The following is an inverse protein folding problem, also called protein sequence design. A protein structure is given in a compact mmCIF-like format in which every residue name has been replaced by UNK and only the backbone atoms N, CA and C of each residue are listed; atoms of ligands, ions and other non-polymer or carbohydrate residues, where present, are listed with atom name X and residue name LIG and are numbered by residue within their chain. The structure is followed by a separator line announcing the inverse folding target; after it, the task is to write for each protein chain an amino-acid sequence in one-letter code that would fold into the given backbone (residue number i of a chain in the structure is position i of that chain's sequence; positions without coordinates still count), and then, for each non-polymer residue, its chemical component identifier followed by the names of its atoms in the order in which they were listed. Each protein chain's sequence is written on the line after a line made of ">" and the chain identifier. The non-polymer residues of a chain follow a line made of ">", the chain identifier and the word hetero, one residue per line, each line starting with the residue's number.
data_IF_414610713007
#
_entry.id   IF_414610713007
#
_cell.length_a   1.000
_cell.length_b   1.000
_cell.length_c   1.000
_cell.angle_alpha   90.00
_cell.angle_beta   90.00
_cell.angle_gamma   90.00
#
_symmetry.space_group_name_H-M   'P 1'
#
loop_
_entity.id
_entity.type
_entity.pdbx_description
1 polymer ?
#
# COMPACT_ATOMS: atom_id res chain seq x y z
N UNK A 1 7.58 5.53 5.30
CA UNK A 1 6.63 4.52 4.25
C UNK A 1 6.92 3.90 3.78
N UNK A 2 6.15 2.19 3.09
CA UNK A 2 6.89 1.09 2.42
C UNK A 2 7.83 1.58 1.00
N UNK A 3 7.12 2.86 0.65
CA UNK A 3 7.54 3.63 -0.52
C UNK A 3 9.52 4.10 -0.50
N UNK A 4 9.48 4.38 1.28
CA UNK A 4 10.56 5.06 1.20
C UNK A 4 11.45 3.77 1.39
N UNK A 5 11.25 2.21 2.02
CA UNK A 5 11.78 0.71 1.87
C UNK A 5 11.70 0.51 0.97
N UNK A 6 11.15 0.43 -0.18
CA UNK A 6 11.22 0.32 -1.60
C UNK A 6 12.11 0.58 -2.49
N UNK A 7 12.18 2.15 -2.64
CA UNK A 7 13.19 2.73 -3.12
C UNK A 7 14.36 2.69 -2.48
N UNK A 8 14.29 2.60 -0.91
CA UNK A 8 15.85 2.57 -0.61
C UNK A 8 17.03 0.92 -0.86
N UNK A 9 16.04 -0.23 -0.79
CA UNK A 9 16.59 -1.48 -1.58
C UNK A 9 16.73 -1.49 -3.27
N UNK A 10 15.57 -0.60 -3.85
CA UNK A 10 16.24 -0.63 -5.41
C UNK A 10 16.80 0.10 -5.64
N UNK A 11 17.52 1.38 -4.90
CA UNK A 11 18.36 1.75 -5.21
C UNK A 11 20.00 0.84 -4.46
N UNK A 12 19.88 0.08 -3.55
CA UNK A 12 20.90 -1.17 -3.17
C UNK A 12 20.95 -2.06 -4.09
N UNK A 13 19.71 -2.49 -4.93
CA UNK A 13 19.80 -3.66 -5.81
C UNK A 13 21.11 -3.56 -7.20
N UNK A 14 21.31 -2.00 -7.36
CA UNK A 14 21.67 -1.50 -8.33
C UNK A 14 23.34 -1.50 -8.28
N UNK A 15 23.89 -1.79 -7.29
CA UNK A 15 25.21 -2.32 -6.86
C UNK A 15 25.53 -3.29 -7.18
N UNK A 16 27.04 -3.91 -7.65
CA UNK A 16 27.48 -5.28 -7.99
C UNK A 16 26.97 -6.02 -6.16
N UNK A 17 26.37 -6.72 -6.19
CA UNK A 17 26.23 -7.83 -4.77
C UNK A 17 25.77 -9.15 -5.33
N UNK A 18 26.30 -9.98 -4.26
CA UNK A 18 26.02 -11.13 -4.57
C UNK A 18 24.26 -11.70 -4.96
N UNK A 19 24.32 -13.06 -5.19
CA UNK A 19 23.16 -13.29 -5.76
C UNK A 19 21.87 -13.28 -4.33
N UNK A 20 22.84 -13.65 -3.01
CA UNK A 20 22.07 -13.66 -2.01
C UNK A 20 21.92 -12.23 -1.25
N UNK A 21 22.17 -11.25 -1.70
CA UNK A 21 22.39 -9.81 -1.66
C UNK A 21 21.13 -9.80 -2.07
N UNK A 22 20.85 -10.28 -3.24
CA UNK A 22 19.25 -9.64 -4.13
C UNK A 22 18.09 -10.58 -3.58
N UNK A 23 18.65 -11.89 -2.86
CA UNK A 23 17.51 -11.99 -2.40
C UNK A 23 16.85 -11.54 -1.38
N UNK A 24 17.59 -11.28 -0.23
CA UNK A 24 17.62 -10.57 0.95
C UNK A 24 17.04 -9.34 1.01
N UNK A 25 17.23 -8.33 -0.15
CA UNK A 25 16.68 -7.05 -0.80
C UNK A 25 15.22 -7.30 -1.61
N UNK A 26 15.38 -8.53 -1.87
CA UNK A 26 13.41 -8.94 -2.57
C UNK A 26 12.57 -9.54 -1.79
N UNK A 27 13.20 -9.80 -0.42
CA UNK A 27 12.50 -10.51 0.70
C UNK A 27 11.94 -8.96 1.16
N UNK A 28 12.90 -8.39 1.86
CA UNK A 28 12.89 -7.14 2.32
C UNK A 28 11.32 -6.12 1.71
N UNK A 29 11.86 -5.88 0.38
CA UNK A 29 10.49 -5.45 -0.52
C UNK A 29 9.34 -6.29 -0.37
N UNK A 30 9.21 -6.98 -0.24
CA UNK A 30 7.38 -8.48 0.18
C UNK A 30 7.35 -7.86 1.47
N UNK A 31 8.36 -8.03 2.44
CA UNK A 31 7.61 -7.71 3.69
C UNK A 31 7.09 -6.61 3.83
N UNK A 32 7.87 -5.24 3.40
CA UNK A 32 7.35 -4.01 3.46
C UNK A 32 5.82 -3.85 2.80
N UNK A 33 5.49 -4.80 1.69
CA UNK A 33 4.46 -4.70 1.42
C UNK A 33 3.09 -5.40 2.14
N UNK A 34 3.77 -7.06 2.83
CA UNK A 34 2.59 -7.53 3.59
C UNK A 34 2.36 -6.35 4.72
N UNK A 35 3.42 -5.98 5.29
CA UNK A 35 2.94 -4.63 6.19
C UNK A 35 2.17 -3.37 5.85
N UNK A 36 1.99 -3.32 4.51
CA UNK A 36 1.34 -2.14 3.90
C UNK A 36 0.01 -2.63 3.91
N UNK A 37 -0.62 -4.04 3.50
CA UNK A 37 -1.62 -4.78 3.34
C UNK A 37 -2.44 -4.23 4.55
N UNK A 38 -1.84 -5.31 5.66
CA UNK A 38 -2.19 -4.92 7.13
C UNK A 38 -2.67 -3.86 7.72
N UNK A 39 -2.00 -2.69 7.69
CA UNK A 39 -2.07 -1.18 7.39
C UNK A 39 -2.97 -0.68 7.12
N UNK A 40 -3.41 -1.05 5.64
CA UNK A 40 -5.06 -0.99 4.76
C UNK A 40 -5.95 -1.64 5.41
N UNK A 41 -5.98 -2.33 6.25
CA UNK A 41 -6.86 -3.31 7.20
C UNK A 41 -7.04 -2.62 8.42
N UNK A 42 -6.34 -2.21 9.15
CA UNK A 42 -6.52 -1.23 10.01
C UNK A 42 -7.27 0.19 9.96
N UNK A 43 -6.79 0.90 9.19
CA UNK A 43 -7.15 2.33 8.62
C UNK A 43 -8.82 1.81 8.36
N UNK A 44 -8.96 0.86 7.83
CA UNK A 44 -10.56 0.67 7.20
C UNK A 44 -11.23 -0.26 8.66
N UNK A 45 -10.70 -0.81 8.98
CA UNK A 45 -11.34 -1.60 10.49
C UNK A 45 -11.90 -0.27 11.33
N UNK A 46 -11.30 1.29 11.31
CA UNK A 46 -10.98 1.99 12.30
C UNK A 46 -11.87 2.64 11.73
N UNK A 47 -11.90 3.58 10.51
CA UNK A 47 -13.00 4.36 9.92
C UNK A 47 -14.48 3.70 9.42
N UNK A 48 -14.22 2.29 8.78
CA UNK A 48 -15.54 1.44 8.88
C UNK A 48 -15.39 0.15 8.51
N UNK A 49 -15.67 -0.94 9.78
CA UNK A 49 -15.24 -1.68 9.87
C UNK A 49 -16.37 -2.84 8.99
N UNK A 50 -17.71 -2.67 8.93
CA UNK A 50 -18.47 -3.12 7.77
C UNK A 50 -17.53 -3.43 6.30
N UNK A 51 -16.63 -2.39 5.92
CA UNK A 51 -15.73 -3.10 4.53
C UNK A 51 -15.23 -4.25 4.96
N UNK A 52 -14.83 -4.44 5.94
CA UNK A 52 -13.60 -5.57 6.19
C UNK A 52 -13.92 -7.08 5.69
N UNK A 53 -15.15 -7.49 5.81
CA UNK A 53 -15.82 -8.66 5.19
C UNK A 53 -14.93 -8.55 3.47
N UNK A 54 -15.81 -7.65 3.05
CA UNK A 54 -15.31 -7.58 1.58
C UNK A 54 -14.27 -7.52 1.04
N UNK A 55 -13.06 -6.88 1.70
CA UNK A 55 -11.57 -6.16 1.50
C UNK A 55 -10.85 -7.55 1.91
N UNK A 56 -10.78 -8.52 3.21
CA UNK A 56 -10.15 -9.32 3.80
C UNK A 56 -10.04 -10.05 2.94
N UNK A 57 -10.76 -10.89 1.41
CA UNK A 57 -10.19 -11.88 0.68
C UNK A 57 -9.48 -11.57 -0.24
N UNK A 58 -9.05 -10.27 -0.95
CA UNK A 58 -8.07 -9.35 -1.59
C UNK A 58 -7.02 -9.04 -0.63
N UNK A 59 -7.36 -8.63 0.09
CA UNK A 59 -5.27 -8.80 1.29
C UNK A 59 -5.52 -9.73 1.84
N UNK A 60 -6.01 -10.74 2.11
CA UNK A 60 -4.95 -12.23 2.09
C UNK A 60 -4.89 -12.60 0.79
N UNK A 61 -5.72 -12.50 -0.28
CA UNK A 61 -4.52 -13.58 -1.41
C UNK A 61 -3.26 -12.38 -1.74
N UNK A 62 -3.71 -11.21 -1.39
CA UNK A 62 -1.94 -10.59 -2.04
C UNK A 62 -1.14 -10.46 -0.94
N UNK A 63 -1.43 -10.84 0.38
CA UNK A 63 -0.37 -10.79 1.43
C UNK A 63 0.00 -12.75 1.29
N UNK A 64 -0.38 -13.21 0.59
CA UNK A 64 -0.39 -14.88 0.52
C UNK A 64 0.77 -14.53 -0.90
N UNK A 65 0.33 -14.20 -1.52
CA UNK A 65 1.19 -14.33 -2.83
C UNK A 65 2.69 -13.47 -2.62
N UNK A 66 2.31 -12.47 -2.09
CA UNK A 66 3.63 -11.71 -1.68
C UNK A 66 4.73 -12.80 -0.65
N UNK A 67 3.94 -13.35 0.38
CA UNK A 67 4.66 -14.61 1.18
C UNK A 67 5.10 -15.39 0.62
N UNK A 68 4.49 -16.12 -0.01
CA UNK A 68 4.99 -17.02 -1.03
C UNK A 68 6.18 -17.20 -1.54
N UNK A 69 6.19 -15.76 -2.56
CA UNK A 69 7.43 -15.34 -3.57
C UNK A 69 8.44 -14.95 -2.55
N UNK A 70 8.46 -14.26 -1.15
CA UNK A 70 9.64 -14.14 -0.27
C UNK A 70 9.72 -15.61 0.31
N UNK A 71 9.07 -16.12 0.78
CA UNK A 71 9.33 -17.47 0.61
C UNK A 71 10.31 -18.51 -0.20
N UNK A 72 9.93 -18.30 -1.89
CA UNK A 72 10.61 -18.61 -2.65
C UNK A 72 12.23 -18.60 -2.62
N UNK A 73 12.24 -16.64 -2.47
CA UNK A 73 13.30 -16.06 -2.99
C UNK A 73 14.61 -16.47 -2.09
N UNK A 74 14.03 -16.95 -0.45
CA UNK A 74 14.47 -17.07 0.46
C UNK A 74 15.22 -18.58 0.49
N UNK A 75 14.31 -19.28 -0.04
CA UNK A 75 14.83 -21.32 -0.20
C UNK A 75 16.03 -21.03 -1.33
N UNK A 76 15.88 -19.87 -2.32
CA UNK A 76 17.06 -19.74 -3.67
C UNK A 76 18.18 -19.59 -2.56
N UNK A 77 18.16 -18.50 -1.92
CA UNK A 77 19.40 -17.30 -1.54
C UNK A 77 20.50 -18.01 -0.57
N UNK A 78 19.90 -19.47 0.01
CA UNK A 78 20.79 -19.88 1.52
C UNK A 78 20.58 -19.25 2.46
N UNK A 79 21.04 -20.04 3.45
CA UNK A 79 20.89 -19.34 4.86
C UNK A 79 21.48 -17.37 5.62
N UNK A 80 22.21 -17.94 4.11
CA UNK A 80 22.87 -15.93 5.07
C UNK A 80 22.10 -14.95 4.65
N UNK A 81 21.36 -14.82 5.61
CA UNK A 81 20.04 -13.57 5.92
C UNK A 81 20.65 -13.13 7.01
N UNK A 82 21.77 -11.65 6.84
CA UNK A 82 22.38 -11.00 8.07
C UNK A 82 20.80 -9.78 7.99
N UNK A 83 20.36 -9.75 8.98
CA UNK A 83 19.28 -8.95 9.50
C UNK A 83 20.24 -7.67 9.51
N UNK A 84 20.12 -6.69 8.40
CA UNK A 84 20.71 -5.05 8.15
C UNK A 84 19.98 -4.70 9.00
N UNK A 85 20.29 -4.08 9.99
CA UNK A 85 19.58 -3.12 10.67
C UNK A 85 19.24 -1.51 9.69
N UNK A 86 18.01 -1.49 9.61
CA UNK A 86 17.30 -0.50 9.23
C UNK A 86 17.38 0.49 9.92
N UNK A 87 17.56 1.59 9.63
CA UNK A 87 17.79 2.74 10.39
C UNK A 87 16.43 3.32 10.78
N UNK A 88 15.52 3.07 11.81
CA UNK A 88 14.56 4.04 12.56
C UNK A 88 14.42 5.43 12.32
N UNK A 89 14.39 5.60 10.99
CA UNK A 89 14.04 7.61 11.05
C UNK A 89 12.74 7.45 12.12
N UNK A 90 12.68 8.67 13.17
CA UNK A 90 11.56 8.62 13.93
C UNK A 90 10.50 9.60 12.58
N UNK A 91 9.36 8.61 12.16
CA UNK A 91 8.37 8.83 11.27
C UNK A 91 7.45 10.39 11.93
N UNK A 92 7.37 11.09 13.21
CA UNK A 92 6.85 12.02 13.41
C UNK A 92 7.48 13.50 13.67
N UNK A 93 7.38 13.62 12.60
CA UNK A 93 8.10 15.45 11.72
C UNK A 93 6.26 15.75 11.51
N UNK A 94 6.22 17.84 12.56
CA UNK A 94 5.08 18.51 12.12
C UNK A 94 5.23 18.27 10.68
N UNK A 95 5.90 18.51 9.96
CA UNK A 95 5.66 18.86 8.21
C UNK A 95 5.05 17.34 7.70
N UNK A 96 5.89 16.24 7.59
CA UNK A 96 4.82 15.09 7.20
C UNK A 96 3.60 15.35 7.71
N UNK A 97 3.21 15.35 8.69
CA UNK A 97 1.77 15.64 9.23
C UNK A 97 1.10 16.69 8.30
N UNK A 98 1.41 17.40 8.40
CA UNK A 98 1.04 18.89 7.37
C UNK A 98 0.86 18.35 5.89
N UNK A 99 1.95 17.54 5.36
CA UNK A 99 1.82 17.43 3.71
C UNK A 99 0.57 16.11 3.75
N UNK A 100 0.58 15.00 4.62
CA UNK A 100 -0.46 13.89 4.69
C UNK A 100 -2.05 14.35 4.96
N UNK A 101 -2.35 15.65 5.78
CA UNK A 101 -3.87 15.93 6.04
C UNK A 101 -3.76 17.03 4.84
N UNK A 102 -2.76 18.04 4.05
CA UNK A 102 -3.13 18.14 2.96
C UNK A 102 -3.40 17.78 1.60
N UNK A 103 -2.50 16.39 1.50
CA UNK A 103 -3.13 15.83 0.64
C UNK A 103 -4.11 14.81 0.76
N UNK A 104 -4.79 14.20 1.86
CA UNK A 104 -5.67 13.91 2.41
C UNK A 104 -7.32 14.37 2.42
N UNK A 105 -7.30 16.10 2.32
CA UNK A 105 -8.10 17.18 2.01
C UNK A 105 -8.50 16.95 0.52
N UNK A 106 -6.98 17.02 -0.62
CA UNK A 106 -6.69 17.33 -1.71
C UNK A 106 -7.91 16.08 -2.33
N UNK A 107 -7.34 14.48 -1.85
CA UNK A 107 -7.75 13.25 -2.11
C UNK A 107 -9.48 13.62 -1.93
N UNK A 108 -10.20 13.72 -0.88
CA UNK A 108 -11.23 14.01 0.09
C UNK A 108 -12.26 14.91 -1.13
N UNK A 109 -11.38 15.93 -1.97
CA UNK A 109 -12.51 16.91 -2.62
C UNK A 109 -12.51 16.02 -3.70
N UNK A 110 -11.30 15.31 -4.12
CA UNK A 110 -11.43 14.76 -5.84
C UNK A 110 -12.40 13.84 -5.46
N UNK A 111 -12.51 12.64 -4.52
CA UNK A 111 -13.24 12.08 -4.25
C UNK A 111 -14.70 12.56 -4.41
N UNK A 112 -15.50 13.72 -3.62
CA UNK A 112 -16.48 14.35 -3.89
C UNK A 112 -16.67 14.43 -4.83
N UNK A 113 -15.89 15.26 -5.99
CA UNK A 113 -16.19 15.81 -6.98
C UNK A 113 -16.91 14.64 -8.22
N UNK A 114 -15.61 13.49 -7.96
CA UNK A 114 -16.60 12.01 -8.98
C UNK A 114 -17.20 11.61 -8.46
N UNK A 115 -17.94 11.98 -7.68
CA UNK A 115 -19.24 11.25 -6.49
C UNK A 115 -20.48 12.25 -7.20
N UNK A 116 -20.15 13.54 -7.63
CA UNK A 116 -21.10 14.25 -8.61
C UNK A 116 -20.75 13.92 -9.42
N UNK A 117 -20.19 13.81 -10.42
CA UNK A 117 -19.82 13.65 -11.96
C UNK A 117 -20.22 12.59 -12.45
N UNK A 118 -19.67 11.58 -11.37
CA UNK A 118 -19.65 10.06 -12.23
C UNK A 118 -19.13 9.02 -11.14
N UNK A 119 -20.47 9.02 -10.37
CA UNK A 119 -21.00 8.26 -8.80
C UNK A 119 -19.39 6.86 -8.80
N UNK A 120 -19.91 5.64 -9.86
CA UNK A 120 -19.25 5.14 -9.86
C UNK A 120 -17.49 4.80 -10.42
N UNK A 121 -17.61 4.87 -12.19
CA UNK A 121 -16.81 4.68 -12.61
C UNK A 121 -15.24 6.00 -12.24
N UNK A 122 -16.06 7.10 -11.98
CA UNK A 122 -15.24 8.32 -11.28
C UNK A 122 -14.17 7.99 -10.32
N UNK A 123 -15.09 7.00 -9.43
CA UNK A 123 -14.59 6.67 -8.28
C UNK A 123 -12.93 5.36 -8.27
N UNK A 124 -13.43 4.50 -9.49
CA UNK A 124 -12.07 3.47 -10.08
C UNK A 124 -11.29 4.79 -10.22
N UNK A 125 -11.29 5.43 -11.22
CA UNK A 125 -10.23 6.20 -11.74
C UNK A 125 -9.47 7.10 -11.04
N UNK A 126 -10.36 7.85 -10.13
CA UNK A 126 -9.67 8.49 -8.74
C UNK A 126 -8.62 7.41 -7.42
N UNK A 127 -9.24 6.18 -7.44
CA UNK A 127 -8.47 5.02 -6.87
C UNK A 127 -7.08 4.76 -7.30
N UNK A 128 -7.32 4.13 -8.74
CA UNK A 128 -5.71 4.28 -9.70
C UNK A 128 -4.97 5.29 -9.53
N UNK A 129 -5.12 6.23 -9.69
CA UNK A 129 -4.72 7.44 -10.04
C UNK A 129 -3.96 7.53 -8.60
N UNK A 130 -4.66 7.50 -7.46
CA UNK A 130 -4.38 8.23 -5.88
C UNK A 130 -3.48 7.04 -5.38
N UNK A 131 -4.00 5.72 -5.44
CA UNK A 131 -2.93 4.90 -5.37
C UNK A 131 -1.61 4.43 -5.11
N UNK A 132 -1.44 5.18 -6.58
CA UNK A 132 0.19 5.44 -6.68
C UNK A 132 1.17 6.07 -6.41
N UNK A 133 0.21 7.23 -5.72
CA UNK A 133 0.90 8.45 -4.79
C UNK A 133 0.83 7.92 -3.36
N UNK A 134 -0.53 7.91 -2.70
CA UNK A 134 -0.27 7.52 -1.53
C UNK A 134 -1.61 7.06 -1.29
N UNK A 135 -1.61 5.39 -0.98
CA UNK A 135 -2.67 4.42 -0.74
C UNK A 135 -3.54 5.04 0.39
N UNK A 136 -3.03 5.27 2.08
CA UNK A 136 -3.67 5.35 2.86
C UNK A 136 -4.80 6.42 3.06
N UNK A 137 -3.92 7.75 1.50
CA UNK A 137 -4.98 8.33 1.50
C UNK A 137 -6.46 8.29 1.02
N UNK A 138 -6.23 7.55 0.01
CA UNK A 138 -7.53 7.24 -0.95
C UNK A 138 -8.28 6.22 0.12
N UNK A 139 -7.59 4.99 0.46
CA UNK A 139 -8.38 4.42 1.39
C UNK A 139 -8.85 4.68 2.35
N UNK A 140 -8.72 5.41 3.29
CA UNK A 140 -9.61 6.61 4.77
C UNK A 140 -10.66 7.41 3.74
N UNK A 141 -10.10 8.29 2.57
CA UNK A 141 -11.38 8.71 1.56
C UNK A 141 -12.40 8.05 1.31
N UNK A 142 -11.59 6.50 0.73
CA UNK A 142 -13.18 5.51 0.34
C UNK A 142 -13.44 5.03 1.34
N UNK A 143 -13.12 4.28 2.55
CA UNK A 143 -13.43 3.96 2.98
C UNK A 143 -14.69 4.92 4.23
N UNK A 144 -14.73 6.23 4.32
CA UNK A 144 -15.73 7.02 4.51
C UNK A 144 -16.90 7.49 3.53
N UNK A 145 -16.39 6.95 2.28
CA UNK A 145 -17.29 7.69 1.49
C UNK A 145 -18.28 6.40 1.40
N UNK A 146 -18.11 4.91 2.10
CA UNK A 146 -18.62 3.69 2.16
C UNK A 146 -19.64 4.04 3.11
N UNK A 147 -19.73 5.10 3.55
CA UNK A 147 -20.54 4.99 5.06
C UNK A 147 -22.27 5.87 4.64
N UNK A 148 -21.79 6.45 3.56
CA UNK A 148 -22.97 7.66 2.93
C UNK A 148 -23.29 6.76 1.43
N UNK A 149 -22.16 5.99 0.85
CA UNK A 149 -22.35 5.53 -0.53
C UNK A 149 -22.58 4.03 -0.33
N UNK A 150 -21.62 3.62 -2.29
CA UNK A 150 -22.47 1.93 -2.09
C UNK A 150 -20.79 1.04 -2.00
N UNK A 151 -21.17 0.85 -0.74
CA UNK A 151 -20.02 -0.26 0.29
C UNK A 151 -19.11 -0.92 -1.03
N UNK A 152 -19.93 -1.96 -1.83
CA UNK A 152 -19.32 -2.54 -2.91
C UNK A 152 -18.49 -1.98 -4.02
N UNK A 153 -18.67 -0.82 -4.47
CA UNK A 153 -17.84 0.35 -4.92
C UNK A 153 -16.59 0.55 -4.40
N UNK A 154 -17.07 1.26 -2.94
CA UNK A 154 -15.80 1.20 -2.33
C UNK A 154 -14.55 -0.13 -2.28
N UNK A 155 -15.32 -0.99 -1.60
CA UNK A 155 -13.72 -2.00 -1.58
C UNK A 155 -13.25 -2.31 -3.02
N UNK A 156 -14.09 -2.32 -3.88
CA UNK A 156 -13.26 -2.69 -5.28
C UNK A 156 -11.94 -1.51 -5.42
N UNK A 157 -12.71 -0.29 -5.25
CA UNK A 157 -12.12 1.05 -5.83
C UNK A 157 -10.45 0.95 -4.49
N UNK A 158 -10.70 0.74 -3.03
CA UNK A 158 -9.67 0.32 -2.30
C UNK A 158 -8.63 -0.43 -3.15
N UNK A 159 -9.19 -1.74 -3.15
CA UNK A 159 -8.42 -3.15 -3.22
C UNK A 159 -7.57 -2.69 -5.13
N UNK A 160 -8.37 -1.33 -6.07
CA UNK A 160 -7.50 -1.14 -6.74
C UNK A 160 -6.48 0.02 -6.66
N UNK A 161 -6.57 0.70 -5.53
CA UNK A 161 -5.71 1.78 -4.99
C UNK A 161 -4.10 1.12 -4.84
N UNK A 162 -4.82 0.13 -3.60
CA UNK A 162 -4.07 -1.28 -3.52
C UNK A 162 -2.84 -1.58 -4.34
N UNK A 163 -3.44 -2.44 -5.06
CA UNK A 163 -3.35 -2.99 -6.08
C UNK A 163 -1.74 -1.69 -7.44
N UNK A 164 -2.80 -0.24 -7.71
CA UNK A 164 -2.05 0.19 -8.12
C UNK A 164 -0.93 0.64 -7.79
N UNK A 165 -0.79 0.84 -6.66
CA UNK A 165 0.23 1.33 -5.61
C UNK A 165 1.17 0.36 -5.52
N UNK A 166 0.90 -0.54 -5.28
CA UNK A 166 1.84 -2.34 -5.30
C UNK A 166 2.39 -2.37 -6.98
N UNK A 167 2.08 -1.94 -8.30
CA UNK A 167 2.62 -2.22 -9.34
C UNK A 167 3.82 -1.13 -9.25
N UNK A 168 3.35 0.49 -9.00
CA UNK A 168 4.28 1.43 -9.01
C UNK A 168 5.25 1.12 -8.79
N UNK A 169 4.94 0.46 -7.30
CA UNK A 169 6.95 0.32 -6.77
C UNK A 169 6.94 -1.03 -6.80
N UNK A 170 6.75 -1.46 -7.97
CA UNK A 170 7.50 -3.02 -8.54
C UNK A 170 8.11 -2.23 -9.97
N UNK A 171 8.12 -0.98 -10.49
CA UNK A 171 8.72 -0.61 -11.76
C UNK A 171 9.73 0.38 -11.49
#
# INVERSE_FOLDING_TARGET
>A
SSTAVTLAFARQSREPQSASAHAAIASGILLAWTVSFARVLVEVLVVNRALLPSLLPAMISMTVVCAAFAAWHQRRAGQEVQAQDVPLRNPFSLTSAIKFAALFAAVLLVVKLAQAHAPETGLYYVAALAGTTDVDAITLSLAQYARTGNPGVASHAITLAVLSNTIVKTG
#
